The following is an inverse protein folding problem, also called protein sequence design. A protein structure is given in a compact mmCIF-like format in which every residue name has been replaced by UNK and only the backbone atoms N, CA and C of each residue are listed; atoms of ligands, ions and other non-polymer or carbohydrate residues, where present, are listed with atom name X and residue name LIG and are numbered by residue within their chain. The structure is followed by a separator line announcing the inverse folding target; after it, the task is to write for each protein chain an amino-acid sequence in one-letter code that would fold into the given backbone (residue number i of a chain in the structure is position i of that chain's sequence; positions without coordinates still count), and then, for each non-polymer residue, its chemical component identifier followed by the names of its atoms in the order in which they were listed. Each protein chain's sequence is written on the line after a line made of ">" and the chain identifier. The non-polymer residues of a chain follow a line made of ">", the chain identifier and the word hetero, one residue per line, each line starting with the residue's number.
data_IF_307274100095
#
_entry.id   IF_307274100095
#
_cell.length_a   1.000
_cell.length_b   1.000
_cell.length_c   1.000
_cell.angle_alpha   90.00
_cell.angle_beta   90.00
_cell.angle_gamma   90.00
#
_symmetry.space_group_name_H-M   'P 1'
#
loop_
_entity.id
_entity.type
_entity.pdbx_description
1 polymer ?
#
# COMPACT_ATOMS: atom_id res chain seq x y z
N UNK A 1 1.65 12.05 9.18
CA UNK A 1 1.20 13.38 9.08
C UNK A 1 -0.43 14.36 8.93
N UNK A 2 -0.32 14.98 9.80
CA UNK A 2 -2.03 15.49 10.01
C UNK A 2 -2.07 17.12 9.53
N UNK A 3 -2.74 17.62 9.01
CA UNK A 3 -3.06 18.43 8.45
C UNK A 3 -4.34 18.71 8.81
N UNK A 4 -4.98 20.02 9.02
CA UNK A 4 -6.31 20.69 9.37
C UNK A 4 -6.88 21.47 7.64
N UNK A 5 -5.96 22.16 7.02
CA UNK A 5 -6.00 23.03 6.11
C UNK A 5 -5.42 22.46 4.65
N UNK A 6 -4.44 21.41 4.61
CA UNK A 6 -3.73 20.94 3.69
C UNK A 6 -2.58 21.47 3.47
N UNK A 7 -2.12 22.13 3.95
CA UNK A 7 -1.04 23.33 3.48
C UNK A 7 0.38 23.46 4.39
N UNK A 8 -0.80 23.45 5.92
CA UNK A 8 0.50 23.11 7.42
C UNK A 8 0.09 21.95 7.70
N UNK A 9 1.09 21.05 7.46
CA UNK A 9 1.40 19.76 7.66
C UNK A 9 2.22 19.24 9.56
N UNK A 10 2.20 18.59 10.43
CA UNK A 10 2.81 18.27 11.47
C UNK A 10 2.90 16.55 11.23
N UNK A 11 3.74 16.27 11.86
CA UNK A 11 4.41 14.89 11.89
C UNK A 11 3.82 14.33 13.64
N UNK A 12 2.64 13.46 13.25
CA UNK A 12 2.18 13.09 14.73
C UNK A 12 2.90 11.36 15.12
N UNK A 13 3.41 10.73 14.07
CA UNK A 13 3.52 9.67 14.51
C UNK A 13 4.36 9.11 13.19
N UNK A 14 5.49 7.71 13.41
CA UNK A 14 5.94 6.75 12.69
C UNK A 14 5.51 5.52 12.84
N UNK A 15 4.89 4.87 11.63
CA UNK A 15 4.22 3.83 11.49
C UNK A 15 5.48 2.62 12.09
N UNK A 16 6.00 2.76 11.77
CA UNK A 16 7.66 1.71 12.53
C UNK A 16 8.60 2.55 12.69
N UNK A 17 9.43 1.96 13.25
CA UNK A 17 10.84 2.88 13.14
C UNK A 17 11.87 1.88 12.21
N UNK A 18 12.23 0.98 11.40
CA UNK A 18 12.76 0.66 11.12
C UNK A 18 11.86 -1.00 10.33
N UNK A 19 12.46 -1.43 9.23
CA UNK A 19 11.57 -2.51 8.17
C UNK A 19 12.75 -3.47 8.65
N UNK A 20 12.24 -4.78 9.63
CA UNK A 20 12.97 -5.61 10.13
C UNK A 20 13.00 -6.84 9.08
N UNK A 21 14.01 -6.81 7.73
CA UNK A 21 13.16 -7.60 6.83
C UNK A 21 14.95 -8.01 6.52
N UNK A 22 15.87 -8.17 7.60
CA UNK A 22 17.26 -8.42 7.37
C UNK A 22 18.68 -7.39 7.44
N UNK A 23 19.65 -7.55 7.49
CA UNK A 23 21.00 -6.85 7.66
C UNK A 23 20.93 -5.61 6.61
N UNK A 24 20.43 -6.09 5.49
CA UNK A 24 20.14 -4.68 4.54
C UNK A 24 19.37 -3.29 4.88
N UNK A 25 18.17 -4.15 5.25
CA UNK A 25 17.12 -2.91 6.17
C UNK A 25 17.93 -2.07 7.34
N UNK A 26 18.58 -3.04 8.05
CA UNK A 26 19.08 -2.60 9.43
C UNK A 26 20.66 -1.96 9.32
N UNK A 27 20.90 -1.65 8.28
CA UNK A 27 22.01 -1.29 7.41
C UNK A 27 23.16 -1.63 8.78
N UNK A 28 23.65 -3.18 8.77
CA UNK A 28 24.58 -3.82 9.36
C UNK A 28 25.46 -4.05 8.44
N UNK A 29 27.01 -4.09 8.98
CA UNK A 29 27.74 -4.23 7.95
C UNK A 29 28.09 -3.77 6.68
N UNK A 30 28.22 -2.63 6.76
CA UNK A 30 28.03 -2.02 5.04
C UNK A 30 27.01 -2.32 4.51
N UNK A 31 25.91 -2.85 4.42
CA UNK A 31 25.42 -3.61 3.36
C UNK A 31 24.12 -1.76 3.70
N UNK A 32 23.34 -2.35 2.52
CA UNK A 32 22.25 -0.69 2.18
C UNK A 32 21.55 -1.30 1.05
N UNK A 33 20.16 -0.55 1.19
CA UNK A 33 19.23 -0.60 0.86
C UNK A 33 19.28 0.91 -0.43
N UNK A 34 19.75 1.49 -0.54
CA UNK A 34 19.95 2.33 -0.92
C UNK A 34 18.96 2.44 -2.62
N UNK A 35 18.59 3.49 -3.04
CA UNK A 35 17.40 3.00 -3.84
C UNK A 35 16.09 2.10 -4.06
N UNK A 36 16.08 1.54 -2.66
CA UNK A 36 14.95 0.53 -2.47
C UNK A 36 14.41 0.58 -1.45
N UNK A 37 14.25 -0.20 -0.45
CA UNK A 37 13.21 -0.23 0.50
C UNK A 37 11.46 0.40 0.55
N UNK A 38 11.48 1.34 1.61
CA UNK A 38 9.58 1.53 1.25
C UNK A 38 9.96 2.80 0.36
N UNK A 39 8.46 2.54 -0.87
CA UNK A 39 7.52 2.88 -1.73
C UNK A 39 6.28 3.99 -1.28
N UNK A 40 5.76 3.98 -2.10
CA UNK A 40 4.50 4.56 -2.08
C UNK A 40 3.65 3.66 -0.90
N UNK A 41 2.83 4.09 -0.30
CA UNK A 41 1.88 3.91 1.05
C UNK A 41 0.64 4.21 0.84
N UNK A 42 -0.33 3.66 0.85
CA UNK A 42 -1.19 3.43 1.25
C UNK A 42 -1.68 3.68 3.20
N UNK A 43 -2.80 4.75 2.93
CA UNK A 43 -3.08 5.20 4.38
C UNK A 43 -4.93 5.04 4.20
N UNK A 44 -5.88 4.25 5.05
CA UNK A 44 -7.01 4.73 4.79
C UNK A 44 -8.02 4.05 6.51
N UNK A 45 -8.84 4.78 6.21
CA UNK A 45 -9.53 4.27 7.98
C UNK A 45 -10.84 3.64 7.75
N UNK A 46 -11.18 2.45 8.47
CA UNK A 46 -12.04 1.67 8.45
C UNK A 46 -12.61 0.96 9.76
N UNK A 47 -13.69 1.26 9.51
CA UNK A 47 -14.58 0.28 11.25
C UNK A 47 -13.48 0.77 12.71
N UNK A 48 -13.34 2.11 12.34
CA UNK A 48 -12.71 2.42 13.94
C UNK A 48 -11.05 2.61 13.69
N UNK A 49 -10.12 1.67 12.95
CA UNK A 49 -9.20 1.63 12.65
C UNK A 49 -8.78 2.16 11.19
N UNK A 50 -7.22 2.93 11.35
CA UNK A 50 -6.63 3.16 10.46
C UNK A 50 -5.85 1.71 10.21
N UNK A 51 -5.24 1.85 8.62
CA UNK A 51 -4.83 1.08 8.60
C UNK A 51 -3.55 1.71 7.09
N UNK A 52 -2.30 0.92 7.35
CA UNK A 52 -1.35 1.48 6.48
C UNK A 52 -0.96 0.50 5.52
N UNK A 53 -0.76 0.53 4.27
CA UNK A 53 -0.19 -0.62 3.85
C UNK A 53 1.12 0.39 2.94
N UNK A 54 1.95 -0.83 2.63
CA UNK A 54 3.27 -0.21 1.52
C UNK A 54 4.15 -1.61 1.24
N UNK A 55 4.46 -1.81 0.12
CA UNK A 55 5.50 -2.65 -0.20
C UNK A 55 7.20 -2.25 0.10
N UNK A 56 8.24 -2.61 0.36
CA UNK A 56 9.65 -2.66 0.16
C UNK A 56 10.32 -3.05 -0.83
N UNK A 57 10.66 -2.44 -1.81
CA UNK A 57 10.85 -2.85 -2.69
C UNK A 57 12.84 -3.59 -2.17
N UNK A 58 13.05 -4.92 -2.74
CA UNK A 58 14.71 -5.35 -2.43
C UNK A 58 13.96 -5.72 -0.95
N UNK A 59 12.91 -6.06 -0.35
CA UNK A 59 12.51 -6.73 0.47
C UNK A 59 11.86 -8.52 -0.01
N UNK A 60 12.23 -9.55 0.33
CA UNK A 60 11.84 -10.86 -0.19
C UNK A 60 10.50 -11.29 -0.78
N UNK A 61 9.32 -10.25 -0.87
CA UNK A 61 8.32 -10.21 -1.96
C UNK A 61 7.41 -10.23 -1.62
N UNK A 62 7.02 -9.85 -0.13
CA UNK A 62 6.26 -9.28 1.05
C UNK A 62 5.89 -7.76 1.08
N UNK A 63 4.80 -7.69 1.10
CA UNK A 63 3.87 -6.41 1.75
C UNK A 63 4.11 -6.20 3.11
N UNK A 64 3.47 -4.81 3.55
CA UNK A 64 3.49 -4.38 5.39
C UNK A 64 1.48 -4.23 5.16
N UNK A 65 1.01 -4.31 5.98
CA UNK A 65 -0.14 -4.34 7.07
C UNK A 65 -0.23 -3.61 7.73
N UNK A 66 0.22 -2.33 8.59
CA UNK A 66 -0.35 -1.79 9.99
C UNK A 66 -1.41 -1.57 10.21
N UNK A 67 -2.01 -2.01 11.93
CA UNK A 67 -3.53 -1.13 12.07
C UNK A 67 -2.78 -0.21 13.45
N UNK A 68 -3.93 0.66 13.92
CA UNK A 68 -4.02 1.28 14.70
C UNK A 68 -5.31 2.03 15.59
N UNK A 69 -5.65 1.92 16.52
CA UNK A 69 -7.05 2.78 16.79
C UNK A 69 -6.84 4.58 16.46
N UNK A 70 -5.48 4.95 16.23
CA UNK A 70 -5.46 6.38 16.45
C UNK A 70 -4.24 6.27 15.53
N UNK A 71 -4.64 7.70 14.81
CA UNK A 71 -3.61 7.95 13.80
C UNK A 71 -2.27 8.25 14.67
N UNK A 72 -1.97 8.65 15.84
CA UNK A 72 -1.04 8.86 16.76
C UNK A 72 -0.17 7.40 16.76
N UNK A 73 -1.29 6.12 16.77
CA UNK A 73 -0.73 5.05 17.21
C UNK A 73 -1.26 4.58 18.46
N UNK A 74 -0.50 3.82 19.01
CA UNK A 74 0.46 2.84 18.28
C UNK A 74 0.10 1.96 17.22
N UNK A 75 1.41 1.54 16.44
CA UNK A 75 0.81 0.81 15.53
C UNK A 75 1.22 -0.45 15.71
N UNK A 76 0.35 -1.57 14.82
CA UNK A 76 0.96 -2.83 14.57
C UNK A 76 0.94 -3.35 13.90
N UNK A 77 1.96 -4.34 13.32
CA UNK A 77 2.09 -5.20 12.03
C UNK A 77 1.06 -5.84 12.38
N UNK A 78 -0.01 -6.41 11.13
CA UNK A 78 -1.05 -6.86 11.43
C UNK A 78 -1.10 -8.49 10.20
N UNK A 79 -0.17 -8.15 9.05
CA UNK A 79 -0.41 -9.20 7.78
C UNK A 79 0.83 -8.49 7.18
N UNK A 80 1.76 -9.57 6.68
CA UNK A 80 2.52 -9.30 5.38
C UNK A 80 2.31 -10.15 4.04
N UNK A 81 1.51 -9.89 3.35
CA UNK A 81 0.75 -10.23 1.62
C UNK A 81 1.77 -10.19 1.01
N UNK A 82 1.43 -10.67 0.10
CA UNK A 82 2.56 -10.73 -1.59
C UNK A 82 2.66 -9.35 -1.64
N UNK A 83 4.20 -8.78 -1.87
CA UNK A 83 4.51 -7.66 -3.04
C UNK A 83 3.22 -6.95 -4.14
N UNK A 84 2.66 -6.05 -3.97
CA UNK A 84 1.94 -5.77 -4.74
C UNK A 84 2.43 -4.09 -4.86
N UNK A 85 2.41 -3.71 -6.44
CA UNK A 85 3.31 -2.71 -6.48
C UNK A 85 2.54 -1.17 -6.28
N UNK A 86 2.67 -0.25 -5.51
CA UNK A 86 2.28 0.79 -5.70
C UNK A 86 0.83 0.92 -5.15
N UNK A 87 0.22 -0.05 -4.06
CA UNK A 87 -1.03 -0.86 -4.31
C UNK A 87 -1.65 0.55 -3.24
N UNK A 88 -3.58 0.87 -3.84
CA UNK A 88 -4.08 1.69 -3.24
C UNK A 88 -4.74 0.66 -2.08
N UNK A 89 -4.68 0.69 -0.85
CA UNK A 89 -5.57 -0.25 -0.50
C UNK A 89 -7.53 0.41 -0.34
N UNK A 90 -8.13 -0.66 -0.50
CA UNK A 90 -9.53 0.35 -0.42
C UNK A 90 -10.73 -0.96 0.53
N UNK A 91 -11.61 0.14 1.45
CA UNK A 91 -12.57 -1.29 2.01
C UNK A 91 -13.48 -0.92 1.52
N UNK A 92 -14.16 -1.51 0.99
CA UNK A 92 -16.17 -1.01 0.34
C UNK A 92 -17.09 -1.27 1.52
N UNK A 93 -17.74 -0.87 1.43
CA UNK A 93 -19.16 -0.91 2.45
C UNK A 93 -19.91 -2.19 2.20
N UNK A 94 -19.69 -2.80 1.54
CA UNK A 94 -20.21 -4.25 1.55
C UNK A 94 -19.10 -5.05 2.44
N UNK A 95 -17.96 -4.66 2.98
CA UNK A 95 -17.42 -5.56 4.01
C UNK A 95 -15.89 -6.17 2.90
N UNK A 96 -15.85 -6.05 1.17
CA UNK A 96 -15.27 -6.73 1.03
C UNK A 96 -13.52 -5.32 0.86
N UNK A 97 -12.64 -6.25 0.90
CA UNK A 97 -11.17 -5.42 0.82
C UNK A 97 -10.51 -5.51 -0.29
N UNK A 98 -10.35 -4.14 -1.21
CA UNK A 98 -9.37 -4.15 -2.36
C UNK A 98 -7.99 -3.76 -2.31
N UNK A 99 -7.03 -4.29 -3.63
CA UNK A 99 -6.23 -3.42 -3.76
C UNK A 99 -6.06 -3.17 -5.07
N UNK A 100 -5.95 -1.91 -5.55
CA UNK A 100 -5.56 -1.60 -6.94
C UNK A 100 -4.43 -1.15 -6.84
N UNK A 101 -3.28 -2.34 -7.90
CA UNK A 101 -1.95 -2.03 -8.04
C UNK A 101 -1.49 -2.43 -9.79
N UNK A 102 -0.45 -1.85 -9.60
CA UNK A 102 0.39 -2.30 -10.95
C UNK A 102 1.17 -1.10 -11.64
N UNK A 103 2.31 -1.22 -12.11
CA UNK A 103 2.81 -0.14 -12.87
C UNK A 103 2.50 -0.42 -14.82
N UNK A 104 2.26 0.77 -15.38
CA UNK A 104 2.16 0.20 -16.70
C UNK A 104 0.66 -0.25 -17.01
N UNK A 105 0.33 -0.86 -16.07
CA UNK A 105 -1.30 -1.37 -16.28
C UNK A 105 -1.66 -1.80 -14.92
N UNK A 106 -2.80 -1.45 -14.49
CA UNK A 106 -3.30 -1.79 -12.88
C UNK A 106 -4.42 -2.59 -13.00
N UNK A 107 -4.40 -3.27 -11.78
CA UNK A 107 -4.83 -4.67 -12.01
C UNK A 107 -5.90 -4.25 -10.46
N UNK A 108 -7.50 -4.16 -10.40
CA UNK A 108 -7.99 -4.62 -9.14
C UNK A 108 -8.22 -6.10 -8.45
N UNK A 109 -7.46 -6.07 -7.28
CA UNK A 109 -7.47 -7.58 -6.91
C UNK A 109 -8.33 -7.33 -5.35
N UNK A 110 -9.41 -8.38 -5.10
CA UNK A 110 -9.91 -9.18 -3.87
C UNK A 110 -8.95 -9.21 -3.33
N UNK A 111 -9.73 -8.85 -2.13
CA UNK A 111 -8.38 -9.14 -0.83
C UNK A 111 -9.24 -10.08 0.35
N UNK A 112 -8.45 -11.15 1.06
CA UNK A 112 -9.43 -11.78 1.94
C UNK A 112 -8.90 -10.63 3.59
N UNK A 113 -9.42 -11.29 4.98
CA UNK A 113 -9.48 -10.36 5.88
C UNK A 113 -7.71 -10.31 6.35
N UNK A 114 -7.35 -11.61 5.84
CA UNK A 114 -5.25 -11.24 6.03
C UNK A 114 -5.11 -10.59 4.88
N UNK A 115 -5.38 -9.64 4.09
CA UNK A 115 -5.08 -9.09 3.37
C UNK A 115 -4.34 -9.58 1.72
N UNK A 116 -4.68 -11.17 1.71
CA UNK A 116 -4.20 -11.82 0.84
C UNK A 116 -4.73 -11.76 -0.40
N UNK A 117 -4.37 -12.04 -1.66
CA UNK A 117 -5.42 -12.44 -2.79
C UNK A 117 -6.26 -13.79 -2.80
N UNK A 118 -7.60 -13.01 -2.29
CA UNK A 118 -8.53 -13.95 -2.10
C UNK A 118 -9.00 -15.20 -3.34
N UNK A 119 -9.18 -16.34 -2.77
CA UNK A 119 -9.17 -17.21 -4.19
C UNK A 119 -10.62 -17.30 -4.35
N UNK A 120 -10.92 -17.12 -5.55
CA UNK A 120 -12.25 -17.05 -6.56
C UNK A 120 -12.72 -15.66 -6.70
N UNK A 121 -11.54 -14.62 -5.46
CA UNK A 121 -12.26 -13.23 -5.74
C UNK A 121 -11.80 -12.60 -6.93
N UNK A 122 -12.23 -11.23 -6.80
CA UNK A 122 -12.20 -10.40 -8.02
C UNK A 122 -10.36 -9.99 -8.15
N UNK A 123 -9.73 -10.84 -9.86
CA UNK A 123 -8.49 -10.47 -10.25
C UNK A 123 -8.48 -9.09 -11.61
N UNK A 124 -8.63 -8.60 -11.73
CA UNK A 124 -9.12 -7.93 -12.96
C UNK A 124 -8.40 -6.61 -13.25
N UNK A 125 -7.31 -6.75 -14.34
CA UNK A 125 -7.07 -5.61 -14.94
C UNK A 125 -8.00 -4.65 -15.28
N UNK A 126 -7.80 -3.45 -14.58
CA UNK A 126 -8.94 -2.17 -14.76
C UNK A 126 -8.31 -1.13 -16.32
N UNK A 127 -7.05 -1.08 -16.23
CA UNK A 127 -6.53 0.08 -16.53
C UNK A 127 -5.00 -0.72 -17.52
N UNK A 128 -4.89 -0.17 -18.54
CA UNK A 128 -3.61 -0.72 -19.45
C UNK A 128 -2.73 0.65 -20.33
N UNK A 129 -1.85 0.43 -19.61
CA UNK A 129 -1.15 1.93 -20.80
C UNK A 129 -1.27 1.34 -22.44
N UNK A 130 -1.12 -0.08 -22.66
CA UNK A 130 -0.95 -0.18 -24.11
C UNK A 130 -2.12 -0.42 -24.66
N UNK A 131 -3.48 0.07 -24.14
CA UNK A 131 -4.75 0.40 -24.86
C UNK A 131 -5.07 1.79 -25.24
N UNK A 132 -3.88 2.85 -24.69
CA UNK A 132 -3.96 3.38 -25.82
C UNK A 132 -2.82 3.86 -26.24
N UNK A 133 -2.55 4.22 -27.86
CA UNK A 133 -1.67 4.35 -28.34
C UNK A 133 -1.08 5.46 -28.31
N UNK A 134 -1.25 6.45 -27.60
CA UNK A 134 -0.49 7.55 -27.52
C UNK A 134 0.10 7.67 -26.05
N UNK A 135 -0.45 6.85 -25.18
CA UNK A 135 0.29 6.52 -24.05
C UNK A 135 0.72 5.12 -23.66
N UNK A 136 1.30 4.28 -25.05
CA UNK A 136 1.62 3.50 -24.95
C UNK A 136 3.04 3.11 -24.15
N UNK A 137 3.67 2.71 -23.59
CA UNK A 137 4.55 2.51 -21.97
C UNK A 137 4.43 3.25 -21.69
N UNK A 138 3.33 3.97 -21.19
CA UNK A 138 3.40 5.33 -20.17
C UNK A 138 3.14 4.43 -18.87
N UNK A 139 3.95 5.00 -17.37
CA UNK A 139 3.92 4.50 -16.03
C UNK A 139 2.89 4.83 -15.80
N UNK A 140 1.83 4.06 -15.26
CA UNK A 140 0.48 4.26 -14.78
C UNK A 140 0.61 3.38 -13.16
N UNK A 141 1.11 4.39 -12.28
CA UNK A 141 1.39 4.25 -10.78
C UNK A 141 0.88 5.21 -10.06
N UNK A 142 1.07 4.55 -8.59
CA UNK A 142 0.84 5.55 -7.63
C UNK A 142 -1.12 5.92 -7.22
N UNK A 143 -1.78 5.05 -7.80
CA UNK A 143 -2.77 5.54 -7.63
C UNK A 143 -4.05 5.43 -6.57
N UNK A 144 -4.66 6.10 -6.20
CA UNK A 144 -5.35 6.22 -5.26
C UNK A 144 -6.86 6.10 -5.42
N UNK A 145 -7.06 5.04 -4.75
CA UNK A 145 -8.94 4.65 -4.87
C UNK A 145 -9.64 5.38 -4.14
N UNK A 146 -10.88 6.52 -4.30
CA UNK A 146 -11.68 6.39 -3.41
C UNK A 146 -13.23 5.82 -4.13
N UNK A 147 -14.11 6.21 -3.17
CA UNK A 147 -15.47 5.64 -3.78
C UNK A 147 -16.62 7.02 -3.99
N UNK A 148 -17.28 7.43 -4.84
CA UNK A 148 -17.98 8.65 -4.43
C UNK A 148 -19.31 8.48 -5.24
N UNK A 149 -20.24 9.05 -4.37
CA UNK A 149 -21.79 8.17 -5.43
C UNK A 149 -22.04 7.02 -5.71
N UNK A 150 -21.53 6.07 -4.74
CA UNK A 150 -21.79 4.62 -4.84
C UNK A 150 -20.75 4.03 -5.59
#
# INVERSE_FOLDING_TARGET
>A
MRSKDMVNWETISYVFDRIDDGDRYNLTDNKTVYGQGQWASSIRYHMGKFYVWFTANGAPGKGFVFSADRAEGPWTLVARPPHMHDGSLFFDEDGKIYMFTGSGGCTLVELDNNFEPKEGGVNKKIVDSADDPEERGALLEGSSVIKHNG
#
